data_IF_069803063918
#
_entry.id   IF_069803063918
#
_cell.length_a   1.000
_cell.length_b   1.000
_cell.length_c   1.000
_cell.angle_alpha   90.00
_cell.angle_beta   90.00
_cell.angle_gamma   90.00
#
_symmetry.space_group_name_H-M   'P 1'
#
loop_
_entity.id
_entity.type
_entity.pdbx_description
1 polymer ?
#
# COMPACT_ATOMS: atom_id res chain seq x y z
N UNK A 1 1.50 15.36 -40.20
CA UNK A 1 2.14 15.65 -38.96
C UNK A 1 1.63 15.83 -37.62
N UNK A 2 1.72 14.28 -37.02
CA UNK A 2 0.67 14.51 -35.45
C UNK A 2 1.32 15.14 -34.62
N UNK A 3 0.72 15.94 -33.98
CA UNK A 3 0.94 16.52 -32.72
C UNK A 3 2.05 16.00 -31.55
N UNK A 4 2.47 16.54 -31.08
CA UNK A 4 3.44 15.96 -29.94
C UNK A 4 2.64 15.19 -28.91
N UNK A 5 1.36 15.93 -28.65
CA UNK A 5 0.02 15.74 -27.99
C UNK A 5 -0.33 14.54 -28.20
N UNK A 6 -0.64 14.29 -29.24
CA UNK A 6 -1.30 13.31 -29.63
C UNK A 6 -0.55 11.54 -29.76
N UNK A 7 1.04 12.13 -29.55
CA UNK A 7 1.67 11.04 -29.55
C UNK A 7 2.14 10.49 -27.84
N UNK A 8 2.01 11.65 -27.38
CA UNK A 8 1.54 11.39 -25.88
C UNK A 8 0.77 10.55 -25.11
N UNK A 9 -0.27 10.56 -26.13
CA UNK A 9 -1.88 9.83 -25.39
C UNK A 9 -1.57 8.25 -25.96
N UNK A 10 -1.29 8.06 -26.82
CA UNK A 10 -0.76 7.31 -27.58
C UNK A 10 -0.03 6.33 -26.68
N UNK A 11 1.15 7.00 -26.30
CA UNK A 11 2.72 6.05 -25.62
C UNK A 11 1.92 5.98 -24.39
N UNK A 12 0.51 6.49 -23.87
CA UNK A 12 0.37 6.42 -22.36
C UNK A 12 -0.83 5.50 -22.63
N UNK A 13 -1.70 5.24 -23.28
CA UNK A 13 -2.28 4.14 -23.83
C UNK A 13 -1.41 2.89 -23.75
N UNK A 14 -0.62 2.51 -24.77
CA UNK A 14 0.60 1.51 -24.76
C UNK A 14 0.66 1.05 -23.70
N UNK A 15 0.97 1.88 -23.15
CA UNK A 15 2.14 1.95 -21.80
C UNK A 15 0.91 0.97 -20.71
N UNK A 16 -0.33 1.49 -20.29
CA UNK A 16 -1.14 1.39 -19.66
C UNK A 16 -1.98 -0.42 -20.28
N UNK A 17 -2.17 -0.21 -21.57
CA UNK A 17 -2.22 -2.34 -21.92
C UNK A 17 -1.40 -3.18 -21.78
N UNK A 18 0.01 -2.26 -22.01
CA UNK A 18 1.13 -3.54 -21.28
C UNK A 18 1.03 -3.80 -20.01
N UNK A 19 0.90 -2.58 -19.38
CA UNK A 19 1.15 -2.59 -17.55
C UNK A 19 -0.21 -3.73 -17.12
N UNK A 20 -1.59 -3.82 -17.66
CA UNK A 20 -2.77 -4.86 -17.88
C UNK A 20 -2.61 -5.85 -17.87
N UNK A 21 -1.44 -6.12 -19.05
CA UNK A 21 -1.27 -7.28 -19.68
C UNK A 21 -0.03 -8.27 -18.91
N UNK A 22 0.38 -7.02 -18.07
CA UNK A 22 1.35 -7.52 -17.12
C UNK A 22 1.23 -8.04 -15.92
N UNK A 23 0.39 -7.27 -15.62
CA UNK A 23 -0.74 -8.10 -14.20
C UNK A 23 -1.53 -8.97 -14.49
N UNK A 24 -1.72 -9.09 -15.40
CA UNK A 24 -2.94 -10.37 -15.92
C UNK A 24 -2.04 -11.65 -15.81
N UNK A 25 -0.60 -11.61 -16.79
CA UNK A 25 0.21 -12.87 -16.81
C UNK A 25 1.02 -12.74 -15.51
N UNK A 26 1.17 -12.12 -14.60
CA UNK A 26 1.18 -11.85 -13.09
C UNK A 26 0.35 -13.01 -12.33
N UNK A 27 -1.08 -12.17 -12.58
CA UNK A 27 -2.34 -13.11 -11.92
C UNK A 27 -2.11 -14.24 -12.15
N UNK A 28 -2.01 -14.97 -13.34
CA UNK A 28 -2.12 -15.97 -14.05
C UNK A 28 -0.90 -16.83 -12.82
N UNK A 29 0.56 -16.43 -13.19
CA UNK A 29 1.76 -17.13 -12.63
C UNK A 29 1.18 -17.62 -11.21
N UNK A 30 0.56 -16.24 -10.62
CA UNK A 30 0.37 -16.98 -9.09
C UNK A 30 -0.77 -17.75 -9.22
N UNK A 31 -1.84 -17.81 -9.71
CA UNK A 31 -3.11 -18.65 -10.07
C UNK A 31 -2.48 -19.91 -10.41
N UNK A 32 -1.63 -20.25 -11.15
CA UNK A 32 -0.96 -21.29 -11.60
C UNK A 32 -0.40 -22.11 -10.18
N UNK A 33 -0.22 -21.88 -9.52
CA UNK A 33 -0.16 -22.83 -7.84
C UNK A 33 -1.68 -23.43 -7.77
N UNK A 34 -2.41 -24.28 -8.22
CA UNK A 34 -3.30 -25.03 -7.69
C UNK A 34 -2.80 -26.41 -7.10
N UNK A 35 -1.48 -26.44 -6.13
CA UNK A 35 -1.90 -27.69 -5.28
C UNK A 35 -3.22 -27.54 -4.81
N UNK A 36 -3.53 -28.75 -4.59
CA UNK A 36 -4.65 -29.34 -4.27
C UNK A 36 -4.80 -29.18 -2.89
N UNK A 37 -3.60 -29.22 -1.99
CA UNK A 37 -3.66 -28.97 -0.25
C UNK A 37 -3.85 -27.05 0.05
N UNK A 38 -4.86 -26.88 0.68
CA UNK A 38 -5.24 -25.37 1.87
C UNK A 38 -5.81 -25.93 2.74
N UNK A 39 -5.52 -24.98 3.31
CA UNK A 39 -6.07 -25.33 4.83
C UNK A 39 -6.19 -23.03 5.18
N UNK A 40 -7.56 -24.02 5.96
CA UNK A 40 -8.48 -22.40 6.64
C UNK A 40 -7.98 -22.24 8.01
N UNK A 41 -7.88 -20.86 8.14
CA UNK A 41 -8.00 -20.20 9.79
C UNK A 41 -8.92 -19.30 9.65
N UNK A 42 -9.54 -19.35 11.01
CA UNK A 42 -10.73 -18.57 11.38
C UNK A 42 -9.98 -17.47 12.15
N UNK A 43 -10.18 -15.78 12.00
CA UNK A 43 -9.33 -14.73 12.64
C UNK A 43 -10.65 -13.88 13.59
N UNK A 44 -11.14 -14.33 14.41
CA UNK A 44 -12.31 -13.42 15.37
C UNK A 44 -11.96 -11.92 15.02
N UNK A 45 -13.61 -11.36 14.48
CA UNK A 45 -13.85 -9.95 15.11
C UNK A 45 -13.87 -9.04 16.38
N UNK A 46 -14.18 -10.26 16.97
CA UNK A 46 -14.38 -9.75 18.77
C UNK A 46 -15.80 -8.80 18.52
N UNK A 47 -15.40 -7.99 19.08
CA UNK A 47 -16.90 -6.58 19.24
C UNK A 47 -16.57 -5.46 18.13
N UNK A 48 -15.95 -5.61 17.14
CA UNK A 48 -16.26 -4.99 15.70
C UNK A 48 -16.78 -6.03 14.93
N UNK A 49 -17.68 -7.02 15.20
CA UNK A 49 -18.18 -7.82 14.25
C UNK A 49 -19.29 -7.86 13.25
N UNK A 50 -20.13 -6.91 14.33
CA UNK A 50 -21.21 -6.23 13.84
C UNK A 50 -20.84 -5.17 12.79
N UNK A 51 -19.70 -4.26 13.06
CA UNK A 51 -19.74 -3.22 12.36
C UNK A 51 -18.40 -3.12 11.43
N UNK A 52 -17.93 -4.08 10.88
CA UNK A 52 -16.61 -4.89 9.95
C UNK A 52 -17.06 -4.72 9.03
N UNK A 53 -16.21 -4.25 7.92
CA UNK A 53 -16.76 -4.00 6.58
C UNK A 53 -15.27 -4.85 6.09
N UNK A 54 -14.76 -5.80 5.42
CA UNK A 54 -13.57 -6.35 4.74
C UNK A 54 -13.54 -5.62 3.58
N UNK A 55 -14.47 -4.89 2.62
CA UNK A 55 -14.05 -4.29 1.52
C UNK A 55 -13.88 -2.59 1.99
N UNK A 56 -14.66 -2.14 3.09
CA UNK A 56 -14.58 -0.41 3.72
C UNK A 56 -13.23 -0.76 4.07
N UNK A 57 -12.53 -2.02 5.23
CA UNK A 57 -11.51 -1.99 5.62
C UNK A 57 -10.25 -1.88 4.73
N UNK A 58 -10.46 -2.74 3.42
CA UNK A 58 -9.03 -3.14 2.73
C UNK A 58 -9.07 -1.44 1.62
N UNK A 59 -10.44 -1.48 1.01
CA UNK A 59 -10.35 -0.49 0.27
C UNK A 59 -10.57 1.47 0.19
N UNK A 60 -10.10 1.51 1.65
CA UNK A 60 -10.13 2.38 2.11
C UNK A 60 -8.58 3.58 1.94
N UNK A 61 -7.66 3.44 1.30
CA UNK A 61 -6.55 3.95 0.64
C UNK A 61 -6.07 3.50 0.06
N UNK A 62 -5.65 3.86 -1.05
CA UNK A 62 -5.44 2.72 -2.17
C UNK A 62 -3.89 1.81 -2.22
N UNK A 63 -3.64 1.71 -1.39
CA UNK A 63 -2.86 0.56 -0.37
C UNK A 63 -3.13 -0.62 -1.05
N UNK A 64 -4.04 -1.62 -1.06
CA UNK A 64 -4.77 -2.54 -1.86
C UNK A 64 -4.49 -2.84 -3.24
N UNK A 65 -4.04 -1.41 -4.36
CA UNK A 65 -3.82 -1.27 -5.01
C UNK A 65 -2.59 -1.75 -5.50
N UNK A 66 -1.32 -1.40 -4.65
CA UNK A 66 -0.38 -1.80 -5.07
C UNK A 66 0.55 -2.86 -4.37
N UNK A 67 1.21 -3.61 -5.26
CA UNK A 67 1.85 -4.66 -5.17
C UNK A 67 2.37 -5.24 -4.02
N UNK A 68 2.56 -6.22 -3.16
CA UNK A 68 1.47 -7.49 -3.37
C UNK A 68 0.48 -8.17 -3.47
N UNK A 69 -0.40 -7.15 -2.99
CA UNK A 69 -1.95 -6.96 -2.80
C UNK A 69 -2.54 -7.37 -4.50
N UNK A 70 -4.11 -8.50 -4.22
CA UNK A 70 -4.61 -8.75 -5.38
C UNK A 70 -6.32 -8.51 -4.48
N UNK A 71 -6.73 -7.32 -4.76
CA UNK A 71 -8.85 -7.26 -4.80
C UNK A 71 -8.89 -7.85 -5.50
N UNK A 72 -10.19 -8.81 -5.09
CA UNK A 72 -11.00 -9.27 -5.80
C UNK A 72 -12.61 -8.55 -6.12
N UNK A 73 -12.85 -7.59 -6.75
CA UNK A 73 -14.35 -7.07 -6.30
C UNK A 73 -15.71 -7.88 -6.55
N UNK A 74 -15.48 -9.05 -7.05
CA UNK A 74 -16.53 -10.06 -7.40
C UNK A 74 -16.64 -11.08 -6.16
N UNK A 75 -15.81 -11.29 -5.77
CA UNK A 75 -15.84 -12.09 -4.71
C UNK A 75 -15.33 -11.13 -3.12
N UNK A 76 -15.18 -10.05 -3.23
CA UNK A 76 -14.60 -9.44 -1.56
C UNK A 76 -13.38 -9.97 -1.28
N UNK A 77 -12.60 -10.35 -1.68
CA UNK A 77 -11.37 -10.98 -1.25
C UNK A 77 -10.32 -10.22 -1.78
N UNK A 78 -9.22 -10.78 -0.37
CA UNK A 78 -7.71 -10.25 -0.74
C UNK A 78 -7.23 -11.15 -1.13
N UNK A 79 -6.23 -11.37 -1.56
CA UNK A 79 -5.02 -12.26 -1.46
C UNK A 79 -3.89 -12.04 -2.08
N UNK A 80 -2.96 -12.29 -1.24
CA UNK A 80 -1.44 -11.57 -1.25
C UNK A 80 -0.33 -12.79 -0.22
N UNK A 81 0.69 -13.08 -1.25
CA UNK A 81 1.82 -13.77 -0.14
C UNK A 81 2.08 -12.75 1.38
N UNK A 82 1.79 -13.87 2.81
CA UNK A 82 2.19 -13.67 3.59
C UNK A 82 2.96 -14.82 4.30
N UNK A 83 4.14 -14.12 4.69
CA UNK A 83 5.66 -14.89 5.58
C UNK A 83 5.24 -15.26 6.66
N UNK A 84 5.77 -16.58 6.58
CA UNK A 84 5.67 -17.72 7.74
C UNK A 84 6.86 -17.56 9.01
N UNK A 85 6.67 -17.89 10.11
CA UNK A 85 7.65 -17.69 11.14
C UNK A 85 8.97 -17.54 10.85
N UNK A 86 9.50 -18.50 10.02
CA UNK A 86 11.02 -18.14 9.61
C UNK A 86 11.40 -17.02 9.03
N UNK A 87 10.36 -15.96 8.71
CA UNK A 87 10.64 -14.72 8.28
C UNK A 87 11.46 -14.50 6.84
N UNK A 88 11.82 -16.24 6.45
CA UNK A 88 12.00 -15.95 4.65
C UNK A 88 11.22 -16.81 3.91
N UNK A 89 10.00 -18.08 4.18
CA UNK A 89 9.56 -18.27 3.59
C UNK A 89 7.74 -17.71 3.60
N UNK A 90 7.81 -17.67 1.66
CA UNK A 90 6.19 -16.65 2.24
C UNK A 90 4.63 -18.18 1.60
N UNK A 91 4.19 -18.10 1.86
CA UNK A 91 2.71 -18.92 1.30
C UNK A 91 1.98 -17.78 0.88
N UNK A 92 0.80 -18.11 -0.24
CA UNK A 92 0.07 -17.20 -0.54
C UNK A 92 -1.53 -17.52 0.39
N UNK A 93 -1.56 -16.54 0.59
CA UNK A 93 -2.91 -16.68 1.31
C UNK A 93 -4.12 -15.72 0.77
N UNK A 94 -5.56 -15.96 0.97
CA UNK A 94 -6.94 -15.46 0.47
C UNK A 94 -7.67 -15.17 1.83
N UNK A 95 -8.12 -13.75 2.15
CA UNK A 95 -8.95 -13.37 2.94
C UNK A 95 -10.04 -12.97 2.78
N UNK A 96 -11.04 -13.43 3.42
CA UNK A 96 -12.53 -13.21 3.40
C UNK A 96 -13.54 -13.12 4.25
N UNK A 97 -14.60 -12.66 4.21
CA UNK A 97 -15.39 -12.43 5.28
C UNK A 97 -16.78 -12.62 4.87
N UNK A 98 -16.93 -13.79 5.18
CA UNK A 98 -18.20 -14.39 4.92
C UNK A 98 -19.56 -13.69 5.44
N UNK A 99 -20.75 -13.49 4.98
CA UNK A 99 -21.84 -12.95 4.95
C UNK A 99 -22.20 -13.45 6.71
N UNK A 100 -22.76 -12.29 7.79
CA UNK A 100 -23.25 -12.40 9.17
C UNK A 100 -22.30 -13.08 9.90
N UNK A 101 -20.86 -13.20 9.40
CA UNK A 101 -19.68 -14.19 10.26
C UNK A 101 -19.08 -13.24 11.41
N UNK A 102 -19.01 -13.40 12.03
CA UNK A 102 -18.27 -13.10 13.38
C UNK A 102 -16.37 -12.87 13.49
N UNK A 103 -16.14 -13.43 12.54
CA UNK A 103 -14.88 -14.11 11.98
C UNK A 103 -14.60 -13.93 10.48
N UNK A 104 -12.91 -13.44 10.49
CA UNK A 104 -12.49 -13.67 8.90
C UNK A 104 -12.02 -14.91 8.57
N UNK A 105 -12.06 -15.52 7.06
CA UNK A 105 -11.15 -16.26 6.92
C UNK A 105 -10.48 -16.18 6.22
N UNK A 106 -9.14 -17.35 6.91
CA UNK A 106 -7.52 -16.69 5.95
C UNK A 106 -7.50 -18.28 5.35
N UNK A 107 -7.50 -18.53 4.49
CA UNK A 107 -6.90 -19.77 3.43
C UNK A 107 -5.91 -19.31 3.17
N UNK A 108 -5.00 -20.10 3.29
CA UNK A 108 -3.44 -20.85 3.05
C UNK A 108 -3.47 -22.28 1.97
N UNK A 109 -3.17 -21.61 1.05
CA UNK A 109 -2.39 -22.50 -0.34
C UNK A 109 -1.29 -22.81 -0.08
N UNK A 110 -0.79 -24.53 -0.78
CA UNK A 110 -0.02 -24.93 -0.51
C UNK A 110 0.50 -25.49 0.81
N UNK A 111 -0.36 -25.96 1.46
CA UNK A 111 -0.24 -26.34 2.86
C UNK A 111 -1.67 -26.87 3.34
N UNK A 112 -1.19 -28.52 3.74
CA UNK A 112 -2.76 -29.16 4.09
C UNK A 112 -2.78 -28.48 5.67
N UNK A 113 -1.80 -28.23 6.34
CA UNK A 113 -1.56 -28.10 7.84
C UNK A 113 -0.30 -27.09 8.03
N UNK A 114 -0.66 -25.44 8.92
CA UNK A 114 0.64 -24.87 9.45
C UNK A 114 0.81 -25.05 10.50
N UNK A 115 2.41 -25.66 11.02
CA UNK A 115 2.41 -25.17 12.64
C UNK A 115 2.27 -24.72 13.19
N UNK A 116 1.82 -24.31 14.62
CA UNK A 116 1.15 -23.16 15.74
C UNK A 116 2.01 -21.36 15.06
N UNK A 117 3.40 -21.99 15.10
CA UNK A 117 3.95 -20.48 14.97
C UNK A 117 3.69 -19.85 13.81
N UNK A 118 3.87 -20.61 12.67
CA UNK A 118 3.64 -20.44 11.18
C UNK A 118 2.00 -19.79 10.89
N UNK A 119 1.04 -20.43 11.61
CA UNK A 119 -0.03 -19.90 11.91
C UNK A 119 -0.55 -18.72 12.57
N UNK A 120 0.43 -18.47 13.99
CA UNK A 120 0.33 -17.37 14.59
C UNK A 120 0.99 -16.01 13.68
N UNK A 121 1.83 -16.05 13.33
CA UNK A 121 2.88 -15.69 11.98
C UNK A 121 1.59 -14.81 11.12
N UNK A 122 1.05 -15.56 10.39
CA UNK A 122 0.38 -15.46 9.33
C UNK A 122 -0.90 -14.56 10.11
N UNK A 123 -2.04 -15.30 10.74
CA UNK A 123 -2.58 -14.15 11.93
C UNK A 123 -2.13 -12.99 12.38
N UNK A 124 -1.20 -12.87 12.90
CA UNK A 124 -0.80 -11.70 13.32
C UNK A 124 -0.54 -10.58 12.23
N UNK A 125 0.12 -11.42 11.27
CA UNK A 125 0.14 -10.26 9.89
C UNK A 125 -1.05 -9.66 9.37
N UNK A 126 -2.24 -10.55 9.25
CA UNK A 126 -3.35 -10.60 8.67
C UNK A 126 -4.27 -9.42 10.12
N UNK A 127 -3.91 -9.71 10.84
CA UNK A 127 -4.48 -8.79 12.49
C UNK A 127 -3.87 -7.09 12.09
N UNK A 128 -2.55 -6.81 12.16
CA UNK A 128 -1.87 -5.62 11.83
C UNK A 128 -2.76 -5.01 10.44
N UNK A 129 -2.03 -6.11 9.16
CA UNK A 129 -3.08 -5.43 8.05
C UNK A 129 -4.46 -5.04 7.71
N UNK A 130 -5.29 -5.81 8.96
CA UNK A 130 -6.73 -4.77 9.07
C UNK A 130 -6.98 -4.28 10.28
N UNK A 131 -6.24 -3.64 11.08
CA UNK A 131 -5.47 -3.29 12.45
C UNK A 131 -6.69 -3.41 13.67
N UNK A 132 -6.72 -4.97 13.66
CA UNK A 132 -8.17 -5.70 14.11
C UNK A 132 -7.35 -5.52 16.06
N UNK A 133 -6.53 -5.24 16.51
CA UNK A 133 -6.48 -5.26 17.51
C UNK A 133 -7.43 -4.60 18.76
N UNK A 134 -7.45 -4.89 19.92
CA UNK A 134 -8.66 -4.11 20.70
C UNK A 134 -8.32 -2.45 20.77
N UNK A 135 -6.91 -2.16 21.01
CA UNK A 135 -7.09 -0.61 21.01
C UNK A 135 -7.64 0.09 19.38
N UNK A 136 -7.34 -0.69 18.49
CA UNK A 136 -7.54 0.04 17.12
C UNK A 136 -8.98 -0.29 16.93
N UNK A 137 -9.42 -1.55 17.63
CA UNK A 137 -11.47 -1.23 17.86
C UNK A 137 -11.94 -0.61 18.63
N UNK A 138 -11.47 0.00 19.51
CA UNK A 138 -11.66 1.05 20.49
C UNK A 138 -11.58 2.38 19.89
N UNK A 139 -10.50 2.45 19.31
CA UNK A 139 -10.49 4.11 18.07
C UNK A 139 -11.50 4.09 17.06
N UNK A 140 -11.70 3.10 16.66
CA UNK A 140 -12.95 2.86 15.63
C UNK A 140 -14.24 3.43 16.09
N UNK A 141 -14.55 2.79 17.10
CA UNK A 141 -15.46 2.67 18.12
C UNK A 141 -15.65 4.29 18.70
N UNK A 142 -14.69 5.07 19.02
CA UNK A 142 -14.61 6.18 19.59
C UNK A 142 -14.99 7.22 18.30
N UNK A 143 -14.08 6.84 17.19
CA UNK A 143 -14.30 8.09 15.78
C UNK A 143 -15.78 7.58 15.79
N UNK A 144 -16.59 6.45 15.43
CA UNK A 144 -17.85 5.83 14.87
C UNK A 144 -19.02 6.96 15.86
N UNK A 145 -18.56 7.16 17.08
CA UNK A 145 -19.72 8.13 18.23
C UNK A 145 -19.50 9.49 17.46
N UNK A 146 -18.30 10.02 17.51
CA UNK A 146 -18.36 11.49 16.72
C UNK A 146 -19.08 11.66 15.32
N UNK A 147 -18.50 10.62 14.41
CA UNK A 147 -19.03 11.13 13.00
C UNK A 147 -19.69 9.74 12.62
N UNK A 148 -21.49 9.80 12.98
CA UNK A 148 -22.57 9.14 12.74
C UNK A 148 -22.12 8.49 11.18
N UNK A 149 -21.68 8.89 9.96
CA UNK A 149 -21.92 9.13 8.60
C UNK A 149 -21.11 8.05 8.66
N UNK A 150 -19.34 7.88 9.05
CA UNK A 150 -18.66 6.91 9.12
C UNK A 150 -19.19 5.34 9.66
N UNK A 151 -20.10 5.41 10.70
CA UNK A 151 -20.04 3.85 10.98
C UNK A 151 -21.25 3.78 10.01
N UNK A 152 -22.08 4.69 9.33
CA UNK A 152 -23.17 4.10 8.48
C UNK A 152 -22.18 3.41 7.47
N UNK A 153 -21.30 4.40 6.81
CA UNK A 153 -20.28 3.75 5.86
C UNK A 153 -19.63 2.86 6.05
N UNK A 154 -19.68 2.60 7.70
CA UNK A 154 -18.60 1.31 7.71
C UNK A 154 -17.31 1.42 7.46
N UNK A 155 -16.66 2.86 7.76
CA UNK A 155 -15.18 3.36 7.55
C UNK A 155 -14.95 3.90 8.70
N UNK A 156 -12.90 4.01 8.57
CA UNK A 156 -12.62 4.56 9.98
C UNK A 156 -11.57 4.04 9.92
N UNK A 157 -11.06 2.34 9.35
CA UNK A 157 -10.04 1.55 9.43
C UNK A 157 -9.14 1.94 8.19
N UNK A 158 -7.71 1.75 8.50
CA UNK A 158 -6.77 2.12 7.30
C UNK A 158 -6.07 1.38 7.29
N UNK A 159 -6.24 0.72 6.21
CA UNK A 159 -5.23 -0.91 5.56
C UNK A 159 -3.88 -0.64 5.60
N UNK A 160 -3.48 -1.77 6.48
CA UNK A 160 -1.55 -1.61 6.23
C UNK A 160 -0.67 -2.46 5.52
N UNK A 161 0.27 -2.45 4.86
CA UNK A 161 1.20 -3.49 5.21
C UNK A 161 0.95 -4.92 6.09
N UNK A 162 1.69 -5.91 6.11
CA UNK A 162 1.72 -7.22 6.77
C UNK A 162 3.40 -6.45 7.62
N UNK A 163 4.10 -5.70 7.02
CA UNK A 163 5.14 -5.50 7.70
C UNK A 163 5.72 -3.59 8.08
N UNK A 164 6.65 -3.18 8.65
CA UNK A 164 6.50 -1.76 8.96
C UNK A 164 7.20 -1.18 7.58
N UNK A 165 8.35 -2.02 7.36
CA UNK A 165 9.16 -2.10 6.03
C UNK A 165 8.39 -1.93 4.61
N UNK A 166 7.85 -2.90 4.61
CA UNK A 166 6.55 -2.47 3.49
C UNK A 166 5.85 -1.34 3.56
N UNK A 167 5.68 -1.01 4.36
CA UNK A 167 4.24 0.01 4.40
C UNK A 167 6.04 1.54 4.04
N UNK A 168 7.02 1.14 4.85
CA UNK A 168 8.19 2.44 4.62
C UNK A 168 8.24 2.73 2.88
N UNK A 169 8.35 1.87 2.15
CA UNK A 169 8.84 0.96 0.77
C UNK A 169 7.80 1.50 -0.02
N UNK A 170 6.37 1.51 0.52
CA UNK A 170 5.23 2.26 -0.17
C UNK A 170 4.91 3.58 0.09
N UNK A 171 5.34 3.96 1.25
CA UNK A 171 5.27 5.50 1.29
C UNK A 171 6.40 6.21 0.73
N UNK A 172 7.57 5.59 0.63
CA UNK A 172 8.44 6.15 -0.21
C UNK A 172 8.06 6.57 -1.71
N UNK A 173 7.71 5.06 -2.31
CA UNK A 173 6.70 4.93 -3.69
C UNK A 173 5.93 6.29 -3.86
N UNK A 174 5.25 6.17 -3.08
CA UNK A 174 3.94 7.31 -3.03
C UNK A 174 4.58 8.66 -3.23
N UNK A 175 5.59 8.99 -2.35
CA UNK A 175 6.03 10.36 -2.28
C UNK A 175 6.37 10.81 -3.42
N UNK A 176 7.31 9.74 -4.01
CA UNK A 176 8.40 9.76 -5.43
C UNK A 176 7.41 10.17 -6.80
N UNK A 177 5.56 10.03 -7.10
CA UNK A 177 4.89 10.21 -7.64
C UNK A 177 3.70 10.61 -7.46
N UNK A 178 3.53 11.71 -8.66
CA UNK A 178 2.25 12.17 -9.05
C UNK A 178 1.67 10.96 -9.04
N UNK A 179 0.15 10.88 -7.90
CA UNK A 179 -0.86 9.46 -7.61
C UNK A 179 -0.94 8.67 -8.88
N UNK A 180 -0.78 8.94 -10.22
CA UNK A 180 -1.31 8.08 -11.31
C UNK A 180 -0.19 7.13 -11.74
N UNK A 181 1.16 7.43 -11.30
CA UNK A 181 2.18 6.34 -12.08
C UNK A 181 2.95 5.46 -11.20
N UNK A 182 2.51 4.85 -10.04
CA UNK A 182 2.99 3.85 -9.24
C UNK A 182 1.89 2.75 -9.38
N UNK A 183 0.42 2.92 -9.19
CA UNK A 183 -0.59 2.06 -9.42
C UNK A 183 0.09 0.37 -10.21
N UNK A 184 0.87 0.69 -11.25
CA UNK A 184 1.12 -0.40 -11.95
C UNK A 184 2.38 -1.08 -12.57
N UNK A 185 3.37 -0.23 -11.65
CA UNK A 185 4.90 0.25 -11.90
C UNK A 185 6.37 -0.76 -11.41
N UNK A 186 5.33 -0.03 -10.04
CA UNK A 186 7.63 -0.19 -8.96
C UNK A 186 7.54 -0.65 -7.93
N UNK A 187 6.65 -2.03 -8.02
CA UNK A 187 6.37 -3.07 -7.10
C UNK A 187 7.26 -3.92 -6.94
N UNK A 188 7.24 -4.77 -8.24
CA UNK A 188 7.72 -6.17 -9.14
C UNK A 188 9.69 -5.66 -8.91
N UNK A 189 9.77 -4.39 -9.46
CA UNK A 189 11.45 -4.50 -9.13
C UNK A 189 12.04 -4.61 -7.84
N UNK A 190 11.34 -3.97 -6.94
CA UNK A 190 11.93 -3.59 -5.73
C UNK A 190 11.60 -5.28 -4.70
N UNK A 191 10.41 -5.93 -5.65
CA UNK A 191 10.69 -7.41 -4.46
C UNK A 191 11.48 -8.57 -5.21
N UNK A 192 11.32 -8.30 -6.51
CA UNK A 192 12.55 -9.66 -7.19
C UNK A 192 13.95 -9.65 -7.04
N UNK A 193 14.27 -8.14 -7.28
CA UNK A 193 15.97 -7.40 -7.16
C UNK A 193 16.37 -7.49 -6.06
N UNK A 194 15.83 -6.53 -5.04
CA UNK A 194 15.95 -6.68 -3.56
C UNK A 194 15.98 -7.51 -2.43
N UNK A 195 15.53 -8.28 -2.89
CA UNK A 195 14.93 -9.45 -1.81
C UNK A 195 16.50 -10.29 -1.35
N UNK A 196 16.69 -10.72 -2.53
CA UNK A 196 18.32 -11.69 -2.28
C UNK A 196 19.17 -10.93 -2.51
N UNK A 197 18.96 -9.94 -2.73
CA UNK A 197 20.81 -8.81 -2.16
C UNK A 197 20.72 -8.11 -0.67
N UNK A 198 19.60 -7.84 0.00
CA UNK A 198 19.76 -7.57 1.19
C UNK A 198 20.95 -7.99 2.05
N UNK A 199 21.27 -9.08 1.90
CA UNK A 199 22.16 -10.11 2.67
C UNK A 199 23.42 -9.06 2.19
N UNK A 200 23.60 -8.23 1.79
CA UNK A 200 25.14 -7.31 2.05
C UNK A 200 24.87 -6.03 2.35
N UNK A 201 26.05 -5.54 3.38
CA UNK A 201 25.55 -3.95 3.90
C UNK A 201 26.38 -3.11 3.53
N UNK A 202 26.47 -3.75 2.35
CA UNK A 202 26.89 -1.99 1.22
C UNK A 202 25.45 -1.32 0.36
N UNK A 203 24.77 -2.53 0.30
CA UNK A 203 23.45 -1.32 -0.65
C UNK A 203 22.13 -0.95 0.10
N UNK A 204 22.22 -0.80 1.58
CA UNK A 204 21.57 0.14 2.42
C UNK A 204 22.05 1.14 2.01
N UNK A 205 23.32 1.26 1.95
CA UNK A 205 23.91 2.70 1.80
C UNK A 205 24.08 3.39 0.30
N UNK A 206 23.98 2.93 -0.44
CA UNK A 206 23.35 3.12 -1.84
C UNK A 206 21.87 3.45 -2.00
N UNK A 207 20.86 2.96 -0.88
CA UNK A 207 19.60 3.04 -1.21
C UNK A 207 19.40 4.56 -0.20
N UNK A 208 20.20 4.57 1.09
CA UNK A 208 20.38 5.96 1.76
C UNK A 208 20.59 7.33 1.23
N UNK A 209 21.79 6.92 0.39
CA UNK A 209 22.51 7.86 -0.33
C UNK A 209 21.64 8.22 -1.65
N UNK A 210 20.65 7.34 -2.20
CA UNK A 210 19.84 7.62 -3.24
C UNK A 210 18.46 8.26 -2.52
N UNK A 211 17.99 8.51 -1.70
CA UNK A 211 16.91 8.28 -0.56
C UNK A 211 17.63 9.88 -0.32
N UNK A 212 19.06 10.22 0.40
CA UNK A 212 19.18 11.63 0.87
C UNK A 212 19.56 12.53 -0.79
N UNK A 213 19.83 11.83 -1.37
CA UNK A 213 20.28 12.59 -3.17
C UNK A 213 18.18 13.15 -3.45
N UNK A 214 17.96 12.24 -3.08
CA UNK A 214 16.32 12.83 -3.76
C UNK A 214 15.70 13.71 -2.87
N UNK A 215 15.82 13.62 -1.60
CA UNK A 215 15.81 14.42 -0.30
C UNK A 215 16.35 16.39 -0.23
N UNK A 216 17.62 16.31 -0.63
CA UNK A 216 18.46 16.98 -0.90
C UNK A 216 18.15 17.81 -2.22
N UNK A 217 17.55 17.32 -3.34
CA UNK A 217 16.90 17.43 -4.29
C UNK A 217 15.65 18.39 -4.35
N UNK A 218 14.46 17.61 -3.51
CA UNK A 218 13.48 18.44 -3.13
C UNK A 218 13.50 19.43 -2.52
N UNK A 219 14.63 19.43 -1.40
CA UNK A 219 15.46 20.67 -0.50
C UNK A 219 15.53 21.75 -1.53
N UNK A 220 16.66 21.51 -2.11
CA UNK A 220 17.17 22.85 -2.81
C UNK A 220 16.07 23.18 -3.94
N UNK A 221 15.31 22.33 -4.55
CA UNK A 221 13.85 23.00 -5.36
C UNK A 221 12.99 24.12 -4.55
N UNK A 222 12.76 23.50 -3.08
CA UNK A 222 12.21 24.11 -2.22
C UNK A 222 13.17 25.27 -1.83
N UNK A 223 13.87 25.78 -1.33
CA UNK A 223 14.68 26.65 -1.18
C UNK A 223 14.67 27.60 -2.85
N UNK A 224 15.49 26.91 -4.03
CA UNK A 224 15.27 27.73 -5.00
C UNK A 224 13.82 28.42 -5.29
N UNK A 225 12.56 27.91 -5.21
CA UNK A 225 11.21 28.08 -5.81
C UNK A 225 11.04 29.61 -4.03
N UNK A 226 11.31 29.57 -3.09
CA UNK A 226 11.36 29.98 -2.02
C UNK A 226 12.15 31.59 -2.76
N UNK A 227 13.60 31.47 -2.82
CA UNK A 227 13.95 32.46 -3.53
C UNK A 227 13.90 33.30 -4.66
N UNK A 228 12.75 32.46 -5.56
CA UNK A 228 12.37 32.94 -6.64
C UNK A 228 11.24 33.81 -6.46
N UNK A 229 10.33 33.48 -5.27
CA UNK A 229 9.17 33.64 -4.86
C UNK A 229 8.84 35.17 -3.65
N UNK A 230 9.73 35.17 -2.84
CA UNK A 230 9.90 35.33 -1.53
C UNK A 230 10.83 36.51 -1.84
N UNK A 231 11.96 37.11 -2.54
CA UNK A 231 12.86 38.10 -2.76
C UNK A 231 12.44 38.71 -3.63
N UNK A 232 11.34 38.51 -4.86
CA UNK A 232 11.19 40.05 -5.52
C UNK A 232 9.58 40.38 -4.78
N UNK A 233 8.88 39.63 -3.85
CA UNK A 233 7.91 40.20 -3.06
C UNK A 233 8.49 40.99 -1.56
N UNK A 234 9.96 40.72 -1.10
CA UNK A 234 9.88 41.47 -0.52
C UNK A 234 10.69 42.85 -0.78
N UNK A 235 11.82 42.91 -2.33
CA UNK A 235 12.14 44.15 -3.16
C UNK A 235 10.85 44.59 -3.21
N UNK A 236 9.45 44.00 -3.80
CA UNK A 236 8.29 45.32 -3.80
C UNK A 236 8.23 45.27 -2.27
N UNK A 237 7.62 45.01 -1.45
CA UNK A 237 7.28 45.19 -0.52
C UNK A 237 8.41 46.90 0.49
N UNK A 238 9.82 46.76 0.32
CA UNK A 238 10.69 47.68 0.36
C UNK A 238 10.76 48.63 -0.60
N UNK A 239 9.83 48.35 -1.94
CA UNK A 239 9.65 49.42 -2.81
C UNK A 239 9.14 49.99 -2.36
N UNK A 240 7.72 49.94 -2.43
CA UNK A 240 5.71 50.07 -2.07
C UNK A 240 6.53 51.07 -0.52
N UNK A 241 7.06 50.44 0.82
CA UNK A 241 7.01 51.13 1.97
C UNK A 241 8.57 52.61 1.64
N UNK A 242 9.17 53.14 1.06
CA UNK A 242 10.14 54.12 0.16
C UNK A 242 9.25 54.70 -0.46
N UNK A 243 8.52 54.47 -1.30
CA UNK A 243 7.22 55.53 -1.86
C UNK A 243 6.22 56.12 -1.34
N UNK A 244 5.73 55.30 0.17
CA UNK A 244 4.63 55.99 0.68
C UNK A 244 5.18 56.93 2.01
N UNK A 245 6.55 57.08 2.20
CA UNK A 245 7.46 58.10 3.08
C UNK A 245 7.94 59.51 1.98
N UNK A 246 7.83 59.27 0.80
CA UNK A 246 8.08 60.72 0.04
C UNK A 246 6.99 61.64 -0.11
#
# INVERSE_FOLDING_TARGET
MMGAEERLIEDNERRGSQEEQQQEMWRRSFFSLSSSSSCLFTLPLGESASTFDLEKAVCSHGLFMMAPNQWDPSTKTLQRPLRLSDGISSLLVRISHPPNSSSLHVLVFGADSLCPDDRQAVLAQVERMLRLSDKENSNVREFHKIHEAAKKGAFGRIFRSPTLFEDMVKCILLCNCHCSLIISGLGDLLVDHIRPRLGQANLFGEFLLALAVGIISMLVLYLAIGIVIVVPFIVILVVVERATIL
#
